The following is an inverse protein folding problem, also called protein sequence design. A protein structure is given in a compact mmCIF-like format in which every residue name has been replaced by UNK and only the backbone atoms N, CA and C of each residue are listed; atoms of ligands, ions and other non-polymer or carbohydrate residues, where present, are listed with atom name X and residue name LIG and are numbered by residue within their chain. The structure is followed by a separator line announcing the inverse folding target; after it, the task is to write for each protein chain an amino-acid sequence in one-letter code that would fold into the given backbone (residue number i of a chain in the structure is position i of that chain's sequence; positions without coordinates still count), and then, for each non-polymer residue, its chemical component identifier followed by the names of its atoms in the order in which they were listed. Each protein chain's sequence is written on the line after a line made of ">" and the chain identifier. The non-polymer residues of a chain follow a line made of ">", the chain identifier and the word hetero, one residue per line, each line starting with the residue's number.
data_IF_882065014068
#
_entry.id   IF_882065014068
#
_cell.length_a   1.000
_cell.length_b   1.000
_cell.length_c   1.000
_cell.angle_alpha   90.00
_cell.angle_beta   90.00
_cell.angle_gamma   90.00
#
_symmetry.space_group_name_H-M   'P 1'
#
loop_
_entity.id
_entity.type
_entity.pdbx_description
1 polymer ?
#
# COMPACT_ATOMS: atom_id res chain seq x y z
N UNK A 1 21.92 12.14 -27.18
CA UNK A 1 21.64 12.52 -25.71
C UNK A 1 20.48 12.95 -25.63
N UNK A 2 20.26 13.83 -25.72
CA UNK A 2 18.89 14.63 -25.62
C UNK A 2 18.06 13.58 -25.75
N UNK A 3 17.89 13.62 -26.58
CA UNK A 3 16.46 12.45 -27.31
C UNK A 3 16.11 10.87 -26.41
N UNK A 4 17.88 10.10 -25.93
CA UNK A 4 17.90 9.44 -25.56
C UNK A 4 17.26 9.56 -24.32
N UNK A 5 17.59 9.82 -23.43
CA UNK A 5 16.77 10.75 -22.07
C UNK A 5 15.63 11.15 -21.89
N UNK A 6 14.94 11.70 -23.41
CA UNK A 6 13.64 11.96 -23.07
C UNK A 6 12.68 10.69 -23.57
N UNK A 7 13.13 9.62 -24.03
CA UNK A 7 12.60 8.29 -24.56
C UNK A 7 12.84 7.66 -23.07
N UNK A 8 13.90 7.34 -22.35
CA UNK A 8 14.01 6.44 -20.42
C UNK A 8 13.00 7.33 -20.17
N UNK A 9 12.61 8.64 -19.96
CA UNK A 9 11.71 9.15 -19.20
C UNK A 9 10.45 8.48 -19.52
N UNK A 10 9.91 8.76 -20.91
CA UNK A 10 8.83 8.12 -21.51
C UNK A 10 8.42 6.73 -20.95
N UNK A 11 9.49 5.48 -20.56
CA UNK A 11 9.53 4.52 -20.28
C UNK A 11 9.57 4.14 -19.06
N UNK A 12 9.63 5.02 -18.10
CA UNK A 12 9.53 5.30 -16.87
C UNK A 12 8.33 5.73 -16.26
N UNK A 13 8.30 6.74 -16.87
CA UNK A 13 6.27 6.99 -16.80
C UNK A 13 5.39 6.28 -17.19
N UNK A 14 5.38 5.60 -18.06
CA UNK A 14 4.83 4.35 -18.58
C UNK A 14 4.32 3.12 -17.55
N UNK A 15 5.90 2.99 -17.11
CA UNK A 15 5.88 1.63 -16.31
C UNK A 15 5.71 1.74 -14.82
N UNK A 16 5.56 3.33 -14.45
CA UNK A 16 4.61 3.76 -13.68
C UNK A 16 3.30 3.87 -13.26
N UNK A 17 3.19 3.90 -14.24
CA UNK A 17 1.55 4.32 -14.69
C UNK A 17 0.69 2.94 -14.73
N UNK A 18 1.61 1.85 -15.28
CA UNK A 18 1.25 0.49 -15.17
C UNK A 18 0.92 -0.13 -13.84
N UNK A 19 2.18 0.83 -12.69
CA UNK A 19 2.59 -0.32 -11.67
C UNK A 19 0.66 0.56 -11.43
N UNK A 20 0.62 1.82 -11.07
CA UNK A 20 -0.57 2.98 -10.41
C UNK A 20 -1.52 1.98 -10.85
N UNK A 21 -1.98 1.41 -12.35
CA UNK A 21 -3.04 1.03 -12.68
C UNK A 21 -3.33 -0.55 -11.85
N UNK A 22 -2.50 -1.02 -12.19
CA UNK A 22 -2.71 -2.52 -11.55
C UNK A 22 -2.51 -2.45 -9.77
N UNK A 23 -1.95 -1.42 -9.36
CA UNK A 23 -2.50 -1.25 -7.62
C UNK A 23 -3.70 -1.14 -7.33
N UNK A 24 -4.52 0.08 -8.26
CA UNK A 24 -5.72 0.03 -8.27
C UNK A 24 -6.89 -0.75 -8.55
N UNK A 25 -6.26 -1.80 -9.40
CA UNK A 25 -7.27 -2.84 -9.98
C UNK A 25 -6.62 -4.30 -9.19
N UNK A 26 -5.53 -4.27 -8.07
CA UNK A 26 -5.12 -5.22 -7.63
C UNK A 26 -5.89 -6.59 -7.47
N UNK A 27 -7.67 -6.55 -7.46
CA UNK A 27 -8.36 -7.12 -7.26
C UNK A 27 -9.10 -7.68 -8.59
N UNK A 28 -9.06 -7.22 -9.29
CA UNK A 28 -9.70 -7.24 -9.99
C UNK A 28 -9.02 -7.74 -11.22
N UNK A 29 -8.89 -8.96 -11.36
CA UNK A 29 -8.19 -10.07 -12.69
C UNK A 29 -8.17 -9.67 -13.81
N UNK A 30 -9.57 -9.69 -14.34
CA UNK A 30 -9.62 -9.13 -16.04
C UNK A 30 -8.78 -8.02 -15.99
N UNK A 31 -9.01 -7.01 -15.26
CA UNK A 31 -8.72 -5.72 -15.47
C UNK A 31 -6.99 -5.92 -15.47
N UNK A 32 -6.23 -6.45 -14.48
CA UNK A 32 -5.20 -6.76 -14.43
C UNK A 32 -4.57 -7.53 -15.71
N UNK A 33 -4.90 -8.40 -15.89
CA UNK A 33 -4.59 -9.36 -17.64
C UNK A 33 -4.66 -8.30 -18.82
N UNK A 34 -5.95 -7.13 -18.77
CA UNK A 34 -6.12 -6.18 -20.25
C UNK A 34 -4.69 -5.48 -19.93
N UNK A 35 -4.63 -4.65 -18.55
CA UNK A 35 -3.31 -3.94 -18.42
C UNK A 35 -1.44 -4.65 -18.48
N UNK A 36 -1.42 -5.38 -18.29
CA UNK A 36 -0.50 -6.49 -18.63
C UNK A 36 -0.49 -6.99 -20.06
N UNK A 37 -1.60 -6.83 -20.57
CA UNK A 37 -1.29 -7.13 -22.05
C UNK A 37 -0.42 -6.26 -23.27
N UNK A 38 0.14 -6.71 -24.41
CA UNK A 38 0.78 -6.04 -25.21
C UNK A 38 -0.39 -5.30 -26.02
N UNK A 39 -1.52 -5.66 -25.80
CA UNK A 39 -2.15 -4.57 -26.45
C UNK A 39 -2.22 -3.49 -26.37
N UNK A 40 -2.44 -3.20 -24.92
CA UNK A 40 -2.55 -2.13 -24.16
C UNK A 40 -1.14 -1.35 -23.63
N UNK A 41 -0.10 -1.73 -24.29
CA UNK A 41 1.35 -1.06 -24.07
C UNK A 41 1.08 0.53 -24.94
N UNK A 42 0.95 0.26 -25.97
CA UNK A 42 0.94 1.28 -26.81
C UNK A 42 -0.18 2.72 -26.12
N UNK A 43 -1.31 2.48 -25.39
CA UNK A 43 -2.14 3.31 -25.02
C UNK A 43 -1.46 3.71 -24.06
N UNK A 44 -0.73 3.39 -23.12
CA UNK A 44 0.23 3.63 -21.79
C UNK A 44 1.16 4.48 -22.30
N UNK A 45 1.95 4.11 -23.09
CA UNK A 45 2.72 5.28 -23.73
C UNK A 45 2.38 6.63 -24.00
N UNK A 46 1.02 6.14 -24.77
CA UNK A 46 0.08 7.97 -25.48
C UNK A 46 -0.47 8.38 -24.20
N UNK A 47 -0.52 7.93 -22.93
CA UNK A 47 -1.16 8.55 -21.70
C UNK A 47 0.36 8.97 -21.01
N UNK A 48 1.46 7.82 -21.46
CA UNK A 48 2.73 8.26 -20.49
C UNK A 48 3.11 10.07 -21.02
N UNK A 49 2.83 9.99 -22.50
CA UNK A 49 3.21 11.44 -22.99
C UNK A 49 2.67 12.55 -22.75
N UNK A 50 1.20 12.42 -22.71
CA UNK A 50 0.10 13.31 -22.56
C UNK A 50 0.47 13.65 -21.07
N UNK A 51 0.97 13.18 -19.88
CA UNK A 51 1.45 13.17 -18.48
C UNK A 51 2.80 13.93 -18.53
N UNK A 52 3.59 13.58 -19.40
CA UNK A 52 5.04 14.27 -19.58
C UNK A 52 4.69 16.03 -19.73
N UNK A 53 3.66 15.91 -20.81
CA UNK A 53 3.50 17.39 -21.22
C UNK A 53 2.72 18.15 -20.31
N UNK A 54 1.71 17.51 -19.17
CA UNK A 54 1.21 18.16 -18.02
C UNK A 54 2.30 18.33 -16.73
N UNK A 55 3.43 17.97 -16.94
CA UNK A 55 4.59 18.10 -16.26
C UNK A 55 3.98 17.08 -14.91
N UNK A 56 3.57 16.13 -14.69
CA UNK A 56 2.31 15.30 -13.61
C UNK A 56 3.51 13.86 -13.86
N UNK A 57 3.88 13.37 -12.73
CA UNK A 57 4.33 12.03 -12.50
C UNK A 57 3.14 10.72 -12.88
N UNK A 58 3.87 9.91 -13.68
CA UNK A 58 2.77 8.50 -13.77
C UNK A 58 2.62 7.83 -12.39
N UNK A 59 3.50 8.31 -11.35
CA UNK A 59 3.00 7.70 -10.14
C UNK A 59 1.51 8.22 -9.22
N UNK A 60 1.58 9.54 -9.34
CA UNK A 60 0.53 10.63 -9.14
C UNK A 60 -0.81 10.74 -10.09
N UNK A 61 -0.57 10.12 -11.12
CA UNK A 61 -1.91 10.01 -11.74
C UNK A 61 -3.10 9.02 -11.37
N UNK A 62 -4.35 9.84 -11.27
CA UNK A 62 -5.56 9.28 -11.22
C UNK A 62 -6.08 8.17 -12.40
N UNK A 63 -6.03 6.74 -11.97
CA UNK A 63 -6.94 5.75 -12.32
C UNK A 63 -8.19 6.37 -13.15
N UNK A 64 -8.85 7.13 -13.17
CA UNK A 64 -9.80 7.55 -13.75
C UNK A 64 -9.66 9.15 -14.95
N UNK A 65 -8.64 9.56 -14.44
CA UNK A 65 -8.39 10.55 -15.16
C UNK A 65 -8.00 10.29 -16.93
N UNK A 66 -8.28 9.44 -17.72
CA UNK A 66 -7.90 9.47 -19.04
C UNK A 66 -8.25 9.96 -20.10
N UNK A 67 -6.81 10.18 -20.56
CA UNK A 67 -7.02 11.38 -21.78
C UNK A 67 -7.68 11.24 -23.04
N UNK A 68 -8.59 12.06 -23.46
CA UNK A 68 -9.30 12.21 -24.63
C UNK A 68 -8.74 11.62 -25.83
N UNK A 69 -7.35 12.01 -25.49
CA UNK A 69 -6.84 11.20 -26.75
C UNK A 69 -6.48 9.57 -26.85
N UNK A 70 -6.47 9.22 -25.84
CA UNK A 70 -6.67 7.56 -25.26
C UNK A 70 -7.90 7.30 -25.76
N UNK A 71 -9.02 8.13 -25.25
CA UNK A 71 -10.22 7.47 -25.13
C UNK A 71 -10.53 7.36 -27.15
N UNK A 72 -10.07 8.34 -27.42
CA UNK A 72 -10.59 8.44 -28.82
C UNK A 72 -9.41 7.06 -29.74
N UNK A 73 -8.53 7.00 -29.00
CA UNK A 73 -7.78 5.65 -29.56
C UNK A 73 -8.36 4.62 -29.78
N UNK A 74 -8.98 4.24 -28.56
CA UNK A 74 -9.73 2.80 -27.88
C UNK A 74 -10.56 2.81 -28.81
N UNK A 75 -11.31 3.61 -29.53
CA UNK A 75 -12.78 2.99 -30.33
C UNK A 75 -11.81 1.80 -31.92
N UNK A 76 -10.85 2.28 -31.85
CA UNK A 76 -10.17 1.10 -32.89
C UNK A 76 -9.66 0.14 -32.75
N UNK A 77 -9.14 0.06 -30.74
CA UNK A 77 -8.61 -0.98 -30.57
C UNK A 77 -9.29 -2.52 -30.60
N UNK A 78 -8.58 -3.15 -29.50
CA UNK A 78 -9.45 -4.68 -29.29
C UNK A 78 -10.40 -4.21 -28.27
N UNK A 79 -11.50 -5.40 -28.51
CA UNK A 79 -12.94 -5.14 -27.35
C UNK A 79 -12.36 -4.99 -25.73
N UNK A 80 -11.10 -5.76 -25.15
CA UNK A 80 -10.95 -5.90 -23.78
C UNK A 80 -10.40 -4.56 -24.01
N UNK A 81 -9.39 -3.79 -24.54
CA UNK A 81 -9.01 -2.67 -24.41
C UNK A 81 -10.20 -2.09 -24.40
N UNK A 82 -10.92 -1.13 -24.83
CA UNK A 82 -12.02 -0.52 -25.31
C UNK A 82 -13.01 -0.36 -23.94
N UNK A 83 -13.12 -2.20 -23.66
CA UNK A 83 -13.96 -2.08 -22.65
C UNK A 83 -12.99 -1.48 -21.38
N UNK A 84 -12.22 -1.63 -20.99
CA UNK A 84 -10.78 -1.78 -19.90
C UNK A 84 -11.21 0.56 -19.66
N UNK A 85 -11.02 1.02 -21.08
CA UNK A 85 -10.96 2.57 -20.95
C UNK A 85 -12.33 2.65 -20.54
N UNK A 86 -13.65 2.15 -21.24
CA UNK A 86 -15.02 2.67 -21.06
C UNK A 86 -15.06 2.66 -19.40
N UNK A 87 -14.87 1.31 -18.90
CA UNK A 87 -14.44 1.33 -17.23
C UNK A 87 -13.37 2.77 -16.13
N UNK A 88 -12.62 2.35 -16.93
CA UNK A 88 -11.97 3.42 -16.25
C UNK A 88 -12.19 5.10 -16.33
N UNK A 89 -13.39 5.55 -17.20
CA UNK A 89 -13.77 6.61 -17.77
C UNK A 89 -15.52 6.21 -16.33
N UNK A 90 -15.81 5.27 -16.99
CA UNK A 90 -17.39 5.09 -16.16
C UNK A 90 -17.14 5.65 -14.16
N UNK A 91 -15.94 5.64 -13.86
CA UNK A 91 -15.71 5.87 -12.49
C UNK A 91 -16.52 4.72 -11.68
N UNK A 92 -16.40 3.92 -12.09
CA UNK A 92 -17.57 3.10 -11.30
C UNK A 92 -16.70 2.47 -10.10
N UNK A 93 -16.80 2.42 -8.97
CA UNK A 93 -16.34 1.97 -7.74
C UNK A 93 -15.38 0.66 -7.72
N UNK A 94 -14.44 0.94 -8.39
CA UNK A 94 -13.42 -0.46 -7.91
C UNK A 94 -13.68 -1.44 -6.86
N UNK A 95 -14.04 -2.63 -7.22
CA UNK A 95 -14.59 -3.37 -6.05
C UNK A 95 -13.02 -3.25 -5.41
N UNK A 96 -12.70 -2.54 -4.50
CA UNK A 96 -12.33 -2.83 -3.02
C UNK A 96 -13.16 -3.27 -2.35
N UNK A 97 -12.95 -4.49 -2.17
CA UNK A 97 -13.45 -5.74 -1.83
C UNK A 97 -13.17 -5.53 -0.32
N UNK A 98 -13.78 -5.69 0.69
CA UNK A 98 -13.75 -5.37 2.33
C UNK A 98 -11.61 -5.90 2.43
N UNK A 99 -10.90 -5.30 2.74
CA UNK A 99 -9.78 -5.76 3.27
C UNK A 99 -9.93 -6.68 4.34
N UNK A 100 -9.17 -7.94 3.42
CA UNK A 100 -8.86 -9.31 3.90
C UNK A 100 -8.22 -8.78 5.37
N UNK A 101 -9.21 -8.80 6.37
CA UNK A 101 -9.03 -8.41 7.71
C UNK A 101 -8.35 -9.65 8.43
N UNK A 102 -7.26 -9.87 8.69
CA UNK A 102 -6.91 -10.73 9.34
C UNK A 102 -7.63 -11.19 10.38
N UNK A 103 -8.24 -12.48 10.72
CA UNK A 103 -9.13 -13.27 11.56
C UNK A 103 -8.86 -13.30 12.76
N UNK A 104 -7.51 -13.25 12.90
CA UNK A 104 -6.90 -13.18 14.28
C UNK A 104 -6.62 -11.80 14.64
N UNK A 105 -7.20 -10.58 14.25
CA UNK A 105 -7.51 -9.24 14.98
C UNK A 105 -8.79 -9.61 15.60
N UNK A 106 -9.90 -10.20 15.06
CA UNK A 106 -11.35 -10.33 15.05
C UNK A 106 -11.05 -11.13 16.32
N UNK A 107 -9.75 -12.28 16.72
CA UNK A 107 -9.72 -13.04 18.07
C UNK A 107 -10.05 -11.95 19.33
N UNK A 108 -10.72 -11.76 19.95
CA UNK A 108 -10.91 -10.84 21.51
C UNK A 108 -9.81 -11.58 22.37
N UNK A 109 -8.46 -11.41 21.97
CA UNK A 109 -7.42 -11.97 23.48
C UNK A 109 -7.43 -11.74 24.49
N UNK A 110 -7.24 -12.55 25.48
CA UNK A 110 -7.29 -11.40 26.20
C UNK A 110 -6.55 -10.48 26.58
N UNK A 111 -7.53 -9.46 27.69
CA UNK A 111 -7.26 -7.79 27.91
C UNK A 111 -6.90 -8.05 29.16
N UNK A 112 -5.72 -7.03 29.27
CA UNK A 112 -5.61 -6.02 31.08
C UNK A 112 -7.14 -5.55 31.14
N UNK A 113 -6.88 -5.67 32.83
CA UNK A 113 -6.79 -6.97 33.59
C UNK A 113 -7.22 -8.34 33.64
N UNK A 114 -5.91 -9.28 33.24
CA UNK A 114 -6.58 -10.74 32.93
C UNK A 114 -7.03 -11.46 34.38
N UNK A 115 -7.88 -11.98 34.01
CA UNK A 115 -8.42 -13.03 34.70
C UNK A 115 -7.55 -14.75 35.25
N UNK A 116 -7.38 -14.91 36.20
CA UNK A 116 -6.50 -16.18 36.17
C UNK A 116 -6.34 -17.26 35.90
N UNK A 117 -7.47 -17.98 34.83
CA UNK A 117 -7.35 -18.90 33.49
C UNK A 117 -7.02 -18.32 32.77
N UNK A 118 -7.24 -16.92 32.37
CA UNK A 118 -6.37 -16.07 31.07
C UNK A 118 -4.96 -15.94 30.85
N UNK A 119 -4.44 -15.87 32.23
CA UNK A 119 -2.76 -16.21 32.67
C UNK A 119 -2.55 -17.68 32.46
N UNK A 120 -3.08 -18.65 33.09
CA UNK A 120 -2.94 -20.09 32.20
C UNK A 120 -2.94 -20.40 30.78
N UNK A 121 -4.03 -19.59 30.25
CA UNK A 121 -4.01 -19.77 28.47
C UNK A 121 -3.35 -19.46 28.43
N UNK A 122 -2.39 -18.30 28.47
CA UNK A 122 -1.87 -17.31 27.68
C UNK A 122 0.13 -18.07 28.20
N UNK A 123 0.35 -18.69 29.03
CA UNK A 123 1.49 -19.25 29.34
C UNK A 123 1.18 -20.79 28.52
N UNK A 124 0.37 -21.38 28.08
CA UNK A 124 0.04 -22.31 27.47
C UNK A 124 0.16 -22.38 26.04
N UNK A 125 -0.39 -21.58 25.39
CA UNK A 125 0.10 -20.59 23.68
C UNK A 125 1.25 -20.19 23.76
N UNK A 126 1.47 -19.10 24.57
CA UNK A 126 3.46 -18.61 24.55
C UNK A 126 4.25 -19.69 24.46
N UNK A 127 3.81 -20.30 25.12
CA UNK A 127 4.46 -21.91 25.78
C UNK A 127 4.72 -22.45 24.45
N UNK A 128 4.24 -22.81 23.33
CA UNK A 128 4.04 -23.50 22.08
C UNK A 128 4.50 -23.04 21.27
N UNK A 129 4.93 -21.99 21.27
CA UNK A 129 6.27 -20.71 20.15
C UNK A 129 7.55 -21.00 19.98
N UNK A 130 7.90 -21.81 21.67
CA UNK A 130 8.94 -22.32 21.93
C UNK A 130 9.74 -23.13 21.45
N UNK A 131 8.99 -23.23 20.12
CA UNK A 131 9.79 -24.30 18.73
C UNK A 131 11.13 -23.68 17.72
N UNK A 132 10.93 -22.30 18.03
CA UNK A 132 11.84 -21.23 16.74
C UNK A 132 13.11 -20.29 17.59
N UNK A 133 12.68 -19.95 18.84
CA UNK A 133 13.59 -18.93 19.17
C UNK A 133 14.05 -18.82 20.48
N UNK A 134 15.65 -18.70 20.65
CA UNK A 134 15.86 -18.76 21.92
C UNK A 134 16.05 -17.68 22.47
N UNK A 135 15.20 -18.57 24.18
CA UNK A 135 14.90 -17.36 25.02
C UNK A 135 15.73 -16.92 26.14
N UNK A 136 16.39 -15.56 25.43
CA UNK A 136 17.40 -15.51 26.77
C UNK A 136 16.21 -14.79 27.65
N UNK A 137 16.83 -15.35 28.84
CA UNK A 137 15.62 -14.40 29.98
C UNK A 137 17.14 -13.28 30.43
N UNK A 138 16.13 -11.99 29.90
CA UNK A 138 16.65 -10.62 30.26
C UNK A 138 16.59 -10.64 31.79
N UNK A 139 17.21 -10.90 32.64
CA UNK A 139 16.78 -10.59 34.02
C UNK A 139 16.82 -8.95 34.23
N UNK A 140 15.64 -8.44 34.73
CA UNK A 140 15.97 -6.96 35.03
C UNK A 140 16.68 -6.84 36.21
N UNK A 141 17.40 -5.46 36.06
CA UNK A 141 18.24 -5.30 37.66
C UNK A 141 16.67 -5.05 38.80
N UNK A 142 16.98 -5.06 39.80
CA UNK A 142 16.17 -4.72 40.78
C UNK A 142 15.71 -3.60 41.27
N UNK A 143 15.02 -2.50 41.37
CA UNK A 143 15.34 -1.56 41.57
C UNK A 143 15.13 -1.03 42.87
N UNK A 144 16.39 -1.43 43.41
CA UNK A 144 16.80 -0.55 44.58
C UNK A 144 16.47 0.98 44.87
N UNK A 145 15.15 1.84 44.55
CA UNK A 145 15.06 2.63 45.68
C UNK A 145 13.19 3.06 45.06
N UNK A 146 12.99 3.77 46.16
CA UNK A 146 11.28 4.40 46.04
C UNK A 146 11.21 5.02 44.78
N UNK A 147 10.84 4.81 43.57
CA UNK A 147 10.05 5.29 42.78
C UNK A 147 8.69 5.62 43.00
N UNK A 148 9.06 7.17 43.30
CA UNK A 148 7.89 8.43 42.81
C UNK A 148 6.77 7.83 42.15
N UNK A 149 5.44 8.03 42.56
CA UNK A 149 4.61 7.21 41.09
C UNK A 149 4.62 8.01 39.93
N UNK A 150 5.32 7.70 38.84
CA UNK A 150 5.72 8.92 37.65
C UNK A 150 4.34 8.59 36.68
N UNK A 151 3.83 10.03 36.81
CA UNK A 151 2.34 9.75 35.77
C UNK A 151 2.23 8.48 34.44
N UNK A 152 1.22 8.00 35.07
CA UNK A 152 1.38 6.92 34.10
C UNK A 152 0.69 7.65 32.56
N UNK A 153 2.28 7.34 31.79
CA UNK A 153 2.31 7.36 30.02
C UNK A 153 1.65 6.96 29.61
N UNK A 154 0.56 7.47 29.22
CA UNK A 154 -0.27 6.19 28.56
C UNK A 154 0.24 6.38 26.59
N UNK A 155 1.37 5.78 26.03
CA UNK A 155 1.87 5.72 24.87
C UNK A 155 0.79 5.26 23.62
N UNK A 156 -0.58 4.65 24.12
CA UNK A 156 -1.62 4.60 22.97
C UNK A 156 -2.17 5.79 23.01
N UNK A 157 -2.59 6.48 23.73
CA UNK A 157 -2.68 8.10 23.64
C UNK A 157 -2.47 9.20 23.38
N UNK A 158 -1.10 8.98 24.00
CA UNK A 158 -0.18 9.83 22.81
C UNK A 158 0.12 10.12 21.34
N UNK A 159 -0.73 9.30 20.39
CA UNK A 159 -0.15 9.41 18.99
C UNK A 159 1.01 9.33 18.62
N UNK A 160 1.70 8.50 19.56
CA UNK A 160 3.12 8.27 18.50
C UNK A 160 3.55 6.82 17.64
N UNK A 161 2.42 7.61 16.31
CA UNK A 161 2.37 6.77 15.24
C UNK A 161 1.74 7.72 14.28
N UNK A 162 2.11 9.20 14.19
CA UNK A 162 2.07 10.42 13.64
C UNK A 162 2.88 9.49 11.99
N UNK A 163 1.94 8.91 10.84
CA UNK A 163 2.19 8.39 9.97
C UNK A 163 2.50 9.53 8.75
N UNK A 164 2.69 10.70 9.11
CA UNK A 164 3.06 11.96 7.94
C UNK A 164 4.93 12.19 8.14
N UNK A 165 5.31 11.18 9.15
CA UNK A 165 7.01 11.17 8.92
C UNK A 165 7.57 10.89 7.46
N UNK A 166 6.71 9.63 7.83
CA UNK A 166 7.35 8.73 5.89
C UNK A 166 7.10 9.22 4.81
N UNK A 167 6.07 10.64 4.89
CA UNK A 167 5.79 11.10 3.46
C UNK A 167 6.48 12.45 3.22
N UNK A 168 6.91 12.91 4.21
CA UNK A 168 7.24 14.12 3.89
C UNK A 168 8.85 14.31 3.59
N UNK A 169 8.71 14.79 2.14
CA UNK A 169 10.41 14.40 1.41
C UNK A 169 10.81 16.10 1.72
N UNK A 170 10.93 16.58 2.63
CA UNK A 170 11.67 17.90 3.58
C UNK A 170 12.37 17.91 4.16
N UNK A 171 12.41 16.91 4.67
CA UNK A 171 13.15 16.26 6.00
C UNK A 171 14.39 15.84 5.67
N UNK A 172 15.41 15.95 6.17
CA UNK A 172 17.01 15.15 5.96
C UNK A 172 16.24 13.71 6.79
N UNK A 173 17.04 12.55 6.03
CA UNK A 173 17.11 11.38 6.71
C UNK A 173 17.63 11.62 7.83
N UNK A 174 17.71 10.58 8.73
CA UNK A 174 18.27 10.71 10.20
C UNK A 174 18.95 9.81 10.07
N UNK A 175 20.34 10.06 10.90
CA UNK A 175 21.43 9.27 10.76
C UNK A 175 21.23 7.79 11.65
#
# INVERSE_FOLDING_TARGET
>A
MASVWTQLRRFRHRDLLQQRLLRAFERDQHECTVIQSAAFRPFLTAWAEVLLKKSEGGATADPHDVPDEVVAASKSASAEVRWLVRRLVSREAMHRGTPHFPSVLLQRGPQYPFQPYELTYLRHKAGSLRGTEMVQKIELPESGGQAEPLPVRDLWAEGCLDDSDFTDFRKAPRD
#
